data_IF_697462779743
#
_entry.id   IF_697462779743
#
_cell.length_a   1.000
_cell.length_b   1.000
_cell.length_c   1.000
_cell.angle_alpha   90.00
_cell.angle_beta   90.00
_cell.angle_gamma   90.00
#
_symmetry.space_group_name_H-M   'P 1'
#
loop_
_entity.id
_entity.type
_entity.pdbx_description
1 polymer ?
#
# COMPACT_ATOMS: atom_id res chain seq x y z
N UNK A 1 8.26 -27.98 -16.24
CA UNK A 1 7.10 -27.21 -15.75
C UNK A 1 6.92 -26.21 -16.66
N UNK A 2 5.86 -26.23 -17.38
CA UNK A 2 5.78 -24.49 -18.03
C UNK A 2 5.63 -23.91 -16.80
N UNK A 3 6.23 -22.59 -17.07
CA UNK A 3 6.00 -21.33 -15.91
C UNK A 3 4.72 -20.89 -16.03
N UNK A 4 3.72 -20.60 -17.01
CA UNK A 4 2.17 -20.50 -17.08
C UNK A 4 1.45 -21.19 -16.39
N UNK A 5 0.82 -22.13 -16.22
CA UNK A 5 0.51 -23.30 -15.53
C UNK A 5 0.62 -23.24 -14.17
N UNK A 6 2.23 -22.96 -13.89
CA UNK A 6 2.67 -22.56 -12.49
C UNK A 6 2.72 -21.56 -11.55
N UNK A 7 2.62 -20.52 -12.51
CA UNK A 7 2.66 -19.23 -12.08
C UNK A 7 0.70 -19.34 -11.76
N UNK A 8 -0.11 -19.51 -12.71
CA UNK A 8 -1.77 -19.37 -12.64
C UNK A 8 -2.27 -20.39 -11.18
N UNK A 9 -1.22 -21.22 -10.94
CA UNK A 9 -1.61 -22.07 -9.90
C UNK A 9 -1.14 -21.21 -8.81
N UNK A 10 -0.31 -20.79 -8.78
CA UNK A 10 0.30 -19.93 -7.71
C UNK A 10 -0.44 -18.53 -7.05
N UNK A 11 -1.08 -18.13 -8.43
CA UNK A 11 -1.39 -16.86 -8.88
C UNK A 11 -3.39 -16.63 -7.72
N UNK A 12 -3.86 -18.13 -8.06
CA UNK A 12 -5.11 -19.08 -7.38
C UNK A 12 -4.64 -18.68 -6.04
N UNK A 13 -3.82 -19.71 -5.76
CA UNK A 13 -3.67 -19.89 -4.33
C UNK A 13 -3.36 -18.39 -3.78
N UNK A 14 -2.72 -17.44 -4.00
CA UNK A 14 -2.80 -16.14 -3.26
C UNK A 14 -4.22 -15.11 -3.56
N UNK A 15 -4.50 -15.86 -4.60
CA UNK A 15 -6.05 -14.88 -4.56
C UNK A 15 -6.89 -15.70 -4.01
N UNK A 16 -6.94 -17.34 -3.14
CA UNK A 16 -7.70 -17.29 -1.90
C UNK A 16 -8.18 -16.52 -1.05
N UNK A 17 -9.36 -16.64 -0.77
CA UNK A 17 -9.82 -15.54 0.49
C UNK A 17 -8.91 -15.37 1.82
N UNK A 18 -8.41 -16.48 2.42
CA UNK A 18 -7.51 -16.29 3.47
C UNK A 18 -6.34 -15.95 3.25
N UNK A 19 -5.59 -16.41 2.26
CA UNK A 19 -4.46 -15.79 1.81
C UNK A 19 -4.38 -14.07 1.15
N UNK A 20 -5.40 -13.85 0.00
CA UNK A 20 -5.56 -12.26 0.32
C UNK A 20 -5.70 -11.64 1.67
N UNK A 21 -6.46 -12.17 2.20
CA UNK A 21 -6.97 -11.44 3.74
C UNK A 21 -5.57 -11.68 4.73
N UNK A 22 -5.02 -12.79 4.67
CA UNK A 22 -3.86 -12.32 5.54
C UNK A 22 -2.72 -10.93 5.08
N UNK A 23 -2.44 -11.18 3.59
CA UNK A 23 -1.88 -9.86 2.97
C UNK A 23 -2.09 -8.98 3.55
N UNK A 24 -3.77 -8.79 3.39
CA UNK A 24 -4.20 -7.27 3.95
C UNK A 24 -4.25 -7.12 5.42
N UNK A 25 -5.01 -7.75 5.89
CA UNK A 25 -4.60 -7.58 7.38
C UNK A 25 -3.36 -6.77 7.88
N UNK A 26 -2.06 -7.94 7.24
CA UNK A 26 -0.74 -7.42 7.81
C UNK A 26 -0.71 -5.64 7.26
N UNK A 27 -0.90 -5.56 5.66
CA UNK A 27 -0.83 -4.41 5.44
C UNK A 27 -1.93 -3.38 6.05
N UNK A 28 -2.95 -3.55 7.11
CA UNK A 28 -3.84 -2.73 7.62
C UNK A 28 -3.60 -2.82 8.42
N UNK A 29 -2.66 -3.77 9.45
CA UNK A 29 -1.84 -3.47 10.76
C UNK A 29 -1.19 -2.33 11.08
N UNK A 30 -0.25 -2.20 9.72
CA UNK A 30 1.18 -1.65 9.40
C UNK A 30 0.55 -0.40 8.96
N UNK A 31 -0.65 0.29 8.74
CA UNK A 31 -1.06 1.31 7.69
C UNK A 31 0.00 2.77 8.52
N UNK A 32 0.43 2.63 9.72
CA UNK A 32 0.91 3.56 10.35
C UNK A 32 2.38 3.83 10.54
N UNK A 33 3.08 2.97 10.21
CA UNK A 33 4.62 2.77 9.66
C UNK A 33 4.51 3.06 8.41
N UNK A 34 3.97 2.26 7.03
CA UNK A 34 3.51 2.45 5.72
C UNK A 34 3.02 4.13 5.48
N UNK A 35 2.81 5.25 6.13
CA UNK A 35 2.01 6.61 6.25
C UNK A 35 3.75 6.90 6.68
N UNK A 36 4.30 6.57 7.05
CA UNK A 36 5.26 7.47 7.21
C UNK A 36 6.82 7.02 5.95
N UNK A 37 6.35 6.37 5.24
CA UNK A 37 7.02 5.82 3.80
C UNK A 37 7.29 7.31 2.91
N UNK A 38 6.78 8.44 2.83
CA UNK A 38 6.79 9.51 2.06
C UNK A 38 7.71 10.60 2.39
N UNK A 39 8.00 10.66 4.28
CA UNK A 39 8.86 11.69 4.23
C UNK A 39 9.78 11.20 5.85
N UNK A 40 10.44 10.52 5.31
CA UNK A 40 11.42 9.38 6.71
C UNK A 40 12.72 10.62 6.96
N UNK A 41 12.00 11.18 8.42
CA UNK A 41 12.28 12.50 8.74
C UNK A 41 13.83 11.82 9.37
N UNK A 42 14.22 10.77 9.94
CA UNK A 42 15.07 10.33 10.81
C UNK A 42 15.45 8.38 10.39
N UNK A 43 16.37 8.24 10.92
CA UNK A 43 17.34 7.05 10.63
C UNK A 43 16.34 5.92 11.75
N UNK A 44 15.81 6.14 11.99
CA UNK A 44 14.53 5.53 13.11
C UNK A 44 13.54 4.66 12.23
N UNK A 45 13.10 5.56 11.55
CA UNK A 45 11.97 5.60 10.86
C UNK A 45 11.96 4.65 9.67
N UNK A 46 13.44 4.81 9.11
CA UNK A 46 13.79 4.04 7.97
C UNK A 46 14.10 2.21 8.69
N UNK A 47 14.73 2.10 9.74
CA UNK A 47 14.97 0.80 10.64
C UNK A 47 13.47 0.34 10.48
N UNK A 48 12.42 1.07 11.23
CA UNK A 48 11.02 0.63 11.45
C UNK A 48 10.39 0.43 9.65
N UNK A 49 10.82 0.69 8.91
CA UNK A 49 10.41 0.36 7.14
C UNK A 49 11.04 -0.92 6.89
N UNK A 50 12.15 -0.61 7.12
CA UNK A 50 12.96 -2.25 6.94
C UNK A 50 12.51 -3.20 7.82
N UNK A 51 12.19 -3.48 9.01
CA UNK A 51 11.52 -4.27 10.40
C UNK A 51 10.39 -4.47 9.49
N UNK A 52 9.49 -4.01 8.93
CA UNK A 52 8.14 -4.42 8.38
C UNK A 52 8.44 -5.13 7.01
N UNK A 53 9.73 -4.64 6.05
CA UNK A 53 9.99 -5.29 5.05
C UNK A 53 10.09 -6.93 5.55
N UNK A 54 10.50 -6.85 6.42
CA UNK A 54 11.08 -8.14 6.49
C UNK A 54 10.41 -8.98 7.22
N UNK A 55 9.58 -8.25 7.84
CA UNK A 55 7.86 -9.49 8.65
C UNK A 55 7.57 -9.66 6.91
N UNK A 56 7.06 -8.69 5.89
CA UNK A 56 6.49 -8.63 5.08
C UNK A 56 7.25 -9.63 4.02
N UNK A 57 8.51 -10.01 4.24
CA UNK A 57 8.90 -11.23 3.12
C UNK A 57 8.90 -12.22 4.25
N UNK A 58 8.73 -12.77 5.25
CA UNK A 58 8.71 -13.56 6.00
C UNK A 58 7.69 -14.53 5.77
N UNK A 59 6.05 -13.50 5.69
CA UNK A 59 4.90 -13.78 5.36
C UNK A 59 4.79 -14.28 4.20
N UNK A 60 5.26 -13.79 3.32
CA UNK A 60 5.48 -14.14 1.77
C UNK A 60 6.38 -15.26 1.48
N UNK A 61 6.95 -15.79 2.18
CA UNK A 61 7.97 -16.85 2.16
C UNK A 61 7.09 -17.83 3.13
N UNK A 62 6.10 -18.23 3.72
CA UNK A 62 5.83 -18.67 5.00
C UNK A 62 4.39 -19.15 3.77
N UNK A 63 3.82 -18.52 3.09
CA UNK A 63 3.16 -18.95 2.33
C UNK A 63 3.32 -19.70 1.04
N UNK A 64 4.76 -19.07 0.64
CA UNK A 64 5.27 -20.17 -0.38
C UNK A 64 5.95 -21.25 -0.08
N UNK A 65 5.90 -21.77 0.82
CA UNK A 65 6.59 -23.04 1.62
C UNK A 65 5.00 -23.11 1.72
N UNK A 66 3.86 -22.94 2.48
CA UNK A 66 2.85 -23.48 2.26
C UNK A 66 1.99 -24.03 0.86
N UNK A 67 2.01 -23.08 0.37
CA UNK A 67 1.83 -23.96 -1.75
C UNK A 67 2.39 -24.92 -2.17
N UNK A 68 3.84 -25.21 -1.43
CA UNK A 68 4.66 -26.28 -2.13
C UNK A 68 4.32 -28.08 -1.43
N UNK A 69 4.22 -27.47 -0.09
CA UNK A 69 3.70 -28.16 0.80
C UNK A 69 2.09 -28.90 0.39
N UNK A 70 1.06 -27.89 -0.30
CA UNK A 70 -0.16 -28.23 -0.68
C UNK A 70 -0.13 -28.63 -2.19
N UNK A 71 0.72 -28.30 -3.08
CA UNK A 71 1.26 -29.20 -4.39
C UNK A 71 1.85 -30.42 -4.32
N UNK A 72 2.70 -30.44 -3.44
CA UNK A 72 3.45 -32.15 -2.94
C UNK A 72 2.19 -32.63 -2.59
N UNK A 73 1.50 -32.59 -1.71
CA UNK A 73 0.36 -33.48 -1.59
C UNK A 73 -0.93 -33.54 -2.59
N UNK A 74 -0.71 -32.93 -3.44
CA UNK A 74 -1.28 -33.29 -4.28
C UNK A 74 -0.80 -33.81 -5.68
N UNK A 75 0.38 -34.20 -5.35
CA UNK A 75 0.76 -35.60 -6.28
C UNK A 75 2.19 -34.70 -7.32
N UNK A 76 2.27 -33.15 -7.04
CA UNK A 76 3.11 -32.54 -7.69
C UNK A 76 3.87 -31.62 -6.48
N UNK A 77 5.29 -31.94 -6.88
CA UNK A 77 6.57 -32.02 -6.69
C UNK A 77 7.11 -30.44 -7.03
N UNK A 78 6.99 -29.17 -6.68
CA UNK A 78 7.41 -28.00 -6.67
C UNK A 78 8.14 -27.53 -6.01
N UNK A 79 9.19 -27.01 -6.60
CA UNK A 79 10.82 -26.33 -5.59
C UNK A 79 10.40 -24.94 -5.47
N UNK A 80 10.97 -24.28 -4.11
CA UNK A 80 10.98 -22.53 -4.44
C UNK A 80 11.63 -22.32 -5.53
N UNK A 81 12.88 -23.16 -6.15
CA UNK A 81 13.82 -22.79 -6.79
C UNK A 81 12.79 -22.52 -8.72
N UNK A 82 12.00 -23.38 -8.96
CA UNK A 82 11.16 -23.51 -10.18
C UNK A 82 10.38 -22.65 -9.78
N UNK A 83 9.53 -21.96 -8.74
CA UNK A 83 8.99 -20.98 -8.35
C UNK A 83 9.47 -19.27 -8.74
N UNK A 84 11.32 -19.33 -8.37
CA UNK A 84 11.91 -18.44 -8.13
C UNK A 84 11.96 -18.27 -10.15
N UNK A 85 12.02 -19.54 -10.55
CA UNK A 85 12.57 -19.43 -11.90
C UNK A 85 11.54 -18.57 -12.76
N UNK A 86 10.01 -19.14 -12.19
CA UNK A 86 9.12 -19.06 -12.70
C UNK A 86 8.41 -17.68 -12.70
N UNK A 87 8.51 -16.93 -11.57
CA UNK A 87 8.25 -15.36 -11.52
C UNK A 87 9.43 -14.63 -12.02
N UNK A 88 10.82 -14.92 -12.03
CA UNK A 88 11.65 -14.26 -12.93
C UNK A 88 11.84 -14.41 -14.23
N UNK A 89 11.15 -14.94 -14.69
CA UNK A 89 10.66 -15.32 -16.17
C UNK A 89 9.88 -13.98 -16.74
N UNK A 90 8.39 -14.21 -15.63
CA UNK A 90 7.57 -13.42 -15.94
C UNK A 90 8.01 -12.16 -15.57
N UNK A 91 8.69 -11.49 -14.99
CA UNK A 91 9.07 -10.35 -14.73
C UNK A 91 10.23 -9.47 -15.72
N UNK A 92 10.60 -10.70 -16.56
CA UNK A 92 11.65 -10.09 -17.70
C UNK A 92 10.75 -9.34 -18.98
N UNK A 93 9.72 -10.49 -19.00
CA UNK A 93 8.82 -9.58 -20.30
C UNK A 93 8.47 -8.03 -20.41
N UNK A 94 8.74 -7.57 -21.57
CA UNK A 94 8.50 -6.43 -21.55
C UNK A 94 7.05 -5.88 -21.62
N UNK A 95 6.45 -6.39 -20.79
CA UNK A 95 4.86 -6.07 -20.91
C UNK A 95 5.26 -5.26 -19.26
N UNK A 96 4.45 -3.69 -19.44
CA UNK A 96 4.61 -2.85 -18.62
C UNK A 96 4.03 -3.11 -17.23
N UNK A 97 3.19 -4.11 -16.90
CA UNK A 97 2.23 -4.76 -16.10
C UNK A 97 2.77 -6.08 -15.76
N UNK A 98 2.34 -6.69 -14.66
CA UNK A 98 3.03 -8.27 -14.17
C UNK A 98 1.56 -8.66 -14.64
N UNK A 99 1.15 -10.00 -15.11
CA UNK A 99 0.30 -10.46 -15.36
C UNK A 99 -0.74 -10.72 -13.89
N UNK A 100 -0.03 -11.66 -13.39
CA UNK A 100 -0.10 -12.02 -12.03
C UNK A 100 -0.01 -11.80 -10.85
N UNK A 101 -1.02 -11.52 -9.98
CA UNK A 101 -1.25 -10.76 -8.98
C UNK A 101 0.32 -11.37 -7.61
N UNK A 102 0.55 -12.41 -7.40
CA UNK A 102 1.21 -13.27 -6.77
C UNK A 102 2.54 -12.79 -7.10
N UNK A 103 3.24 -12.46 -8.54
CA UNK A 103 4.32 -11.93 -8.90
C UNK A 103 5.00 -10.55 -8.17
N UNK A 104 3.64 -9.45 -8.06
CA UNK A 104 3.85 -8.37 -7.49
C UNK A 104 4.18 -8.78 -5.33
N UNK A 105 3.59 -9.58 -5.17
CA UNK A 105 3.96 -10.10 -3.26
C UNK A 105 5.09 -10.76 -3.53
N UNK A 106 5.83 -11.21 -4.20
CA UNK A 106 6.66 -11.88 -4.28
C UNK A 106 8.13 -10.79 -4.87
N UNK A 107 7.92 -10.08 -5.21
CA UNK A 107 8.89 -9.09 -5.85
C UNK A 107 8.38 -8.32 -4.33
N UNK A 108 8.22 -8.42 -3.86
CA UNK A 108 7.87 -6.83 -2.65
C UNK A 108 8.18 -7.75 -1.96
N UNK A 109 8.76 -8.96 -1.57
CA UNK A 109 9.29 -9.70 -0.32
C UNK A 109 10.70 -9.82 -1.12
N UNK A 110 10.89 -9.97 -2.60
CA UNK A 110 12.56 -10.39 -2.40
C UNK A 110 13.19 -8.49 -2.82
N UNK A 111 12.80 -7.71 -2.81
CA UNK A 111 13.15 -6.41 -3.37
C UNK A 111 12.45 -4.97 -2.77
N UNK A 112 13.39 -4.31 -1.89
CA UNK A 112 12.52 -3.44 -1.15
C UNK A 112 12.57 -2.28 -1.81
N UNK A 113 12.74 -1.75 -2.69
CA UNK A 113 12.13 -0.79 -3.48
C UNK A 113 10.59 -0.99 -4.37
N UNK A 114 10.51 -2.25 -4.78
CA UNK A 114 9.03 -3.10 -4.85
C UNK A 114 8.58 -2.66 -4.18
N UNK A 115 8.99 -3.33 -2.89
CA UNK A 115 8.20 -3.41 -2.07
C UNK A 115 8.02 -1.93 -1.02
N UNK A 116 8.81 -0.92 -1.46
CA UNK A 116 8.12 0.45 -0.85
C UNK A 116 7.19 0.94 -2.31
N UNK A 117 6.90 0.42 -3.49
CA UNK A 117 6.32 0.57 -4.02
C UNK A 117 4.78 0.09 -3.67
N UNK A 118 4.82 -1.34 -3.45
CA UNK A 118 3.49 -1.96 -2.94
C UNK A 118 2.55 -0.68 -1.80
N UNK A 119 3.24 -0.77 -1.10
CA UNK A 119 2.97 0.11 0.20
C UNK A 119 2.51 1.70 -0.43
N UNK A 120 2.96 2.58 -1.28
CA UNK A 120 2.68 3.79 -1.72
C UNK A 120 1.33 3.43 -2.30
N UNK A 121 1.05 2.14 -3.29
CA UNK A 121 -0.22 1.85 -3.85
C UNK A 121 -1.26 1.49 -2.95
N UNK A 122 -1.05 0.96 -2.02
CA UNK A 122 -1.60 0.58 -0.72
C UNK A 122 -2.23 2.21 0.00
N UNK A 123 -1.07 2.58 0.21
CA UNK A 123 -1.40 4.12 1.04
C UNK A 123 -2.74 4.88 0.28
N UNK A 124 -2.24 4.97 -1.31
CA UNK A 124 -3.21 6.28 -2.14
C UNK A 124 -4.88 5.42 -2.63
N UNK A 125 -4.85 3.74 -2.04
CA UNK A 125 -5.75 3.40 -2.59
C UNK A 125 -6.62 3.25 -1.28
N UNK A 126 -5.50 3.43 0.25
CA UNK A 126 -6.50 3.17 1.37
C UNK A 126 -7.13 4.75 2.14
N UNK A 127 -6.11 5.79 1.63
CA UNK A 127 -6.30 6.78 2.17
C UNK A 127 -6.86 7.67 1.25
N UNK A 128 -7.96 8.21 1.89
CA UNK A 128 -8.73 9.24 0.77
C UNK A 128 -8.23 10.95 1.08
N UNK A 129 -7.86 11.42 0.13
CA UNK A 129 -7.47 13.24 0.47
C UNK A 129 -8.43 13.62 1.20
N UNK A 130 -8.13 13.50 1.99
CA UNK A 130 -9.10 14.75 3.28
C UNK A 130 -8.87 15.41 3.25
N UNK A 131 -9.12 16.89 2.28
CA UNK A 131 -8.70 18.35 2.19
C UNK A 131 -8.82 18.93 0.77
N UNK A 132 -9.87 18.72 -0.14
CA UNK A 132 -9.96 19.59 -1.25
C UNK A 132 -11.22 20.32 -1.23
N UNK A 133 -12.34 19.49 -0.79
CA UNK A 133 -13.81 20.09 -0.82
C UNK A 133 -14.48 20.76 0.80
N UNK A 134 -13.67 21.53 1.50
CA UNK A 134 -14.63 22.25 2.98
C UNK A 134 -13.40 23.56 2.45
N UNK A 135 -12.68 24.09 1.98
CA UNK A 135 -12.50 25.53 1.45
C UNK A 135 -14.24 25.60 0.89
N UNK A 136 -15.33 26.19 1.55
CA UNK A 136 -16.23 27.04 1.22
C UNK A 136 -16.02 28.02 1.86
N UNK A 137 -15.17 29.52 1.18
CA UNK A 137 -15.02 30.69 1.14
C UNK A 137 -16.80 31.33 1.48
N UNK A 138 -16.74 30.93 2.87
CA UNK A 138 -17.83 31.67 3.25
C UNK A 138 -17.29 32.93 3.85
N UNK A 139 -17.14 34.17 2.63
CA UNK A 139 -17.29 35.12 2.76
C UNK A 139 -18.50 35.82 2.89
N UNK A 140 -19.21 35.97 4.00
CA UNK A 140 -20.03 36.70 3.49
C UNK A 140 -20.20 38.07 4.44
N UNK A 141 -20.36 38.95 3.93
CA UNK A 141 -20.17 40.38 4.76
C UNK A 141 -21.68 40.29 5.59
N UNK A 142 -21.33 40.63 6.53
CA UNK A 142 -22.24 41.22 7.47
C UNK A 142 -22.30 43.11 7.75
N UNK A 143 -22.00 43.97 6.45
CA UNK A 143 -22.91 45.04 6.92
C UNK A 143 -24.34 45.18 7.89
N UNK A 144 -23.90 44.89 9.39
CA UNK A 144 -24.78 45.37 9.77
C UNK A 144 -25.18 47.23 10.51
N UNK A 145 -25.35 48.02 9.89
CA UNK A 145 -26.03 49.61 9.67
C UNK A 145 -26.94 49.65 10.88
N UNK A 146 -26.72 50.14 11.93
CA UNK A 146 -27.54 51.09 12.93
C UNK A 146 -27.32 51.25 14.53
N UNK A 147 -26.57 52.48 14.78
CA UNK A 147 -27.47 53.90 14.49
C UNK A 147 -26.66 54.59 15.06
N UNK A 148 -26.83 56.08 14.91
CA UNK A 148 -26.18 57.51 15.40
C UNK A 148 -27.18 57.68 16.64
N UNK A 149 -25.91 58.41 17.49
CA UNK A 149 -26.65 59.48 18.94
C UNK A 149 -25.78 60.47 18.60
N UNK A 150 -25.85 61.71 17.59
CA UNK A 150 -25.79 62.82 17.90
C UNK A 150 -25.55 63.26 19.71
N UNK A 151 -24.37 64.06 20.41
CA UNK A 151 -24.51 65.74 20.03
C UNK A 151 -22.92 65.93 20.78
N UNK A 152 -22.10 66.42 19.93
CA UNK A 152 -21.49 67.50 20.40
C UNK A 152 -21.51 68.92 21.40
N UNK A 153 -21.20 68.92 22.59
CA UNK A 153 -21.02 69.78 23.25
C UNK A 153 -19.91 70.57 23.07
N UNK A 154 -19.46 71.30 22.23
CA UNK A 154 -18.27 72.00 21.97
C UNK A 154 -18.77 73.72 20.78
N UNK A 155 -18.89 74.80 22.25
CA UNK A 155 -18.91 76.20 21.98
C UNK A 155 -18.62 76.49 20.72
N UNK A 156 -18.77 77.73 20.04
CA UNK A 156 -18.53 78.97 19.48
C UNK A 156 -19.78 79.69 18.54
N UNK A 157 -19.58 81.20 19.49
CA UNK A 157 -19.63 82.31 19.17
C UNK A 157 -20.44 83.18 20.36
#
# INVERSE_FOLDING_TARGET
MDAGPLLESLDTFFGEGANTDAIGNFLSEEQSVMQMLDNPHDSREALELYSLFKRYSTLVDSMLHTFTEREAAKGTSVSLEQLADAVMQEWKQDQDYARYLCTAYVAGALDFDSFKQLVRDVNEITTYPVGDELSDDDNDDNESESTSDDDQERDDA
#
